data_IF_434597492583
#
_entry.id   IF_434597492583
#
_cell.length_a   1.000
_cell.length_b   1.000
_cell.length_c   1.000
_cell.angle_alpha   90.00
_cell.angle_beta   90.00
_cell.angle_gamma   90.00
#
_symmetry.space_group_name_H-M   'P 1'
#
loop_
_entity.id
_entity.type
_entity.pdbx_description
1 polymer ?
#
# COMPACT_ATOMS: atom_id res chain seq x y z
N UNK A 1 -9.39 -7.27 19.44
CA UNK A 1 -8.35 -6.75 19.35
C UNK A 1 -8.31 -7.35 18.11
N UNK A 2 -7.63 -6.71 16.47
CA UNK A 2 -7.44 -7.23 15.05
C UNK A 2 -6.23 -7.52 14.83
N UNK A 3 -6.03 -7.57 14.09
CA UNK A 3 -4.20 -8.14 13.20
C UNK A 3 -4.83 -7.06 11.77
N UNK A 4 -3.73 -6.05 11.73
CA UNK A 4 -4.26 -5.28 10.40
C UNK A 4 -2.74 -4.96 9.64
N UNK A 5 -3.11 -5.26 8.19
CA UNK A 5 -1.92 -5.21 7.52
C UNK A 5 -1.94 -4.02 6.60
N UNK A 6 -0.85 -3.27 6.93
CA UNK A 6 -0.91 -1.79 6.19
C UNK A 6 0.36 -1.67 5.24
N UNK A 7 -0.12 -1.79 3.65
CA UNK A 7 0.78 -1.55 2.73
C UNK A 7 1.60 -0.14 2.87
N UNK A 8 2.68 0.34 2.67
CA UNK A 8 3.12 1.70 2.64
C UNK A 8 3.46 2.20 4.11
N UNK A 9 3.13 1.14 5.10
CA UNK A 9 3.86 1.56 6.22
C UNK A 9 5.40 2.43 6.46
N UNK A 10 6.55 2.34 5.76
CA UNK A 10 7.42 2.90 5.86
C UNK A 10 7.14 4.72 5.76
N UNK A 11 6.16 5.27 5.53
CA UNK A 11 5.76 6.63 5.68
C UNK A 11 4.96 6.65 5.66
N UNK A 12 4.66 8.34 5.77
CA UNK A 12 3.07 9.35 5.58
C UNK A 12 2.13 8.27 6.17
N UNK A 13 1.04 8.60 5.37
CA UNK A 13 -0.45 7.43 6.10
C UNK A 13 -0.26 6.29 6.45
N UNK A 14 0.66 5.26 5.82
CA UNK A 14 0.56 3.92 6.05
C UNK A 14 1.23 4.04 7.34
N UNK A 15 2.18 4.79 7.66
CA UNK A 15 3.15 4.79 9.13
C UNK A 15 2.53 5.30 10.05
N UNK A 16 1.67 6.25 10.08
CA UNK A 16 0.89 7.03 10.90
C UNK A 16 -0.17 6.03 11.34
N UNK A 17 -0.78 5.47 10.41
CA UNK A 17 -1.57 4.42 10.65
C UNK A 17 -1.10 3.26 11.59
N UNK A 18 -0.35 2.39 10.80
CA UNK A 18 0.50 1.78 11.72
C UNK A 18 0.79 1.99 13.56
N UNK A 19 0.91 3.04 13.72
CA UNK A 19 1.50 3.78 14.80
C UNK A 19 -0.23 4.30 15.73
N UNK A 20 -1.06 4.28 15.34
CA UNK A 20 -2.05 4.28 15.78
C UNK A 20 -2.87 2.89 15.94
N UNK A 21 -2.88 2.46 15.16
CA UNK A 21 -3.27 0.49 15.43
C UNK A 21 -2.85 -0.12 16.63
N UNK A 22 -1.37 0.19 16.25
CA UNK A 22 -0.68 -0.77 17.77
C UNK A 22 -0.69 0.29 19.19
N UNK A 23 -0.57 1.23 19.22
CA UNK A 23 -1.27 2.22 20.77
C UNK A 23 -2.54 2.17 21.02
N UNK A 24 -3.68 1.45 20.01
CA UNK A 24 -4.93 1.23 20.32
C UNK A 24 -4.84 -0.49 20.66
N UNK A 25 -3.89 -0.76 20.90
CA UNK A 25 -3.55 -2.34 21.15
C UNK A 25 -3.74 -3.29 20.11
N UNK A 26 -3.68 -3.40 18.28
CA UNK A 26 -4.04 -4.22 17.73
C UNK A 26 -2.98 -4.68 17.12
N UNK A 27 -2.90 -5.65 16.87
CA UNK A 27 -1.71 -6.41 15.90
C UNK A 27 -1.51 -5.94 14.65
N UNK A 28 -0.95 -5.56 14.23
CA UNK A 28 -0.01 -4.83 12.62
C UNK A 28 1.33 -5.41 12.02
N UNK A 29 0.87 -5.45 10.85
CA UNK A 29 1.91 -6.27 9.91
C UNK A 29 1.77 -5.07 9.50
N UNK A 30 3.20 -4.23 9.14
CA UNK A 30 3.82 -3.23 8.52
C UNK A 30 4.08 -3.59 7.23
N UNK A 31 4.12 -3.52 6.03
CA UNK A 31 4.58 -3.42 4.67
C UNK A 31 4.97 -2.27 4.16
N UNK A 32 6.13 -2.87 3.36
CA UNK A 32 6.66 -1.70 2.69
C UNK A 32 8.18 -1.96 2.04
N UNK A 33 8.69 -1.31 1.42
CA UNK A 33 10.17 -1.64 0.79
C UNK A 33 11.43 -0.76 1.33
N UNK A 34 11.34 -0.01 2.53
CA UNK A 34 12.49 0.26 2.76
C UNK A 34 12.58 -0.36 4.54
N UNK A 35 13.36 -0.99 4.45
CA UNK A 35 13.83 -1.81 5.25
C UNK A 35 14.33 -0.70 6.65
N UNK A 36 15.11 0.20 6.60
CA UNK A 36 15.56 0.73 7.78
C UNK A 36 14.31 1.90 8.44
N UNK A 37 13.29 1.97 7.32
CA UNK A 37 12.32 2.85 8.16
C UNK A 37 11.02 2.16 8.70
N UNK A 38 11.11 0.71 8.30
CA UNK A 38 10.68 -0.82 8.48
C UNK A 38 10.82 -0.73 10.01
N UNK A 39 11.89 -1.12 10.25
CA UNK A 39 13.02 -1.17 11.36
C UNK A 39 12.53 -0.55 12.41
N UNK A 40 12.74 0.26 11.96
CA UNK A 40 12.51 1.92 12.71
C UNK A 40 10.92 1.93 13.39
N UNK A 41 9.85 1.40 12.57
CA UNK A 41 8.66 1.73 12.74
C UNK A 41 8.34 -0.11 13.97
N UNK A 42 8.74 -0.67 13.90
CA UNK A 42 8.74 -1.93 14.30
C UNK A 42 9.57 -1.61 16.08
N UNK A 43 10.27 -0.98 16.33
CA UNK A 43 11.14 -1.25 17.58
C UNK A 43 9.45 0.30 18.39
N UNK A 44 8.78 0.75 17.95
CA UNK A 44 8.10 1.65 18.24
C UNK A 44 7.24 0.86 19.07
N UNK A 45 6.48 -0.54 18.95
CA UNK A 45 5.32 -1.48 19.95
C UNK A 45 5.93 -2.63 19.60
N UNK A 46 5.91 -3.48 20.01
CA UNK A 46 5.94 -5.05 20.27
C UNK A 46 4.84 -5.26 18.70
N UNK A 47 3.95 -5.02 19.15
CA UNK A 47 2.60 -5.34 18.26
C UNK A 47 2.52 -4.70 16.82
N UNK A 48 3.72 -4.55 16.56
CA UNK A 48 4.59 -4.58 15.11
C UNK A 48 5.38 -5.19 14.31
N UNK A 49 5.11 -6.42 13.87
CA UNK A 49 5.52 -7.01 12.76
C UNK A 49 5.93 -6.24 11.40
N UNK A 50 6.60 -6.64 10.66
CA UNK A 50 7.60 -6.08 9.56
C UNK A 50 7.55 -7.16 7.99
N UNK A 51 6.81 -6.66 7.25
CA UNK A 51 7.17 -7.48 6.05
C UNK A 51 7.81 -6.70 4.86
N UNK A 52 8.99 -7.06 4.46
CA UNK A 52 10.20 -6.27 3.44
C UNK A 52 9.91 -6.52 1.86
N UNK A 53 9.16 -5.87 0.80
CA UNK A 53 8.69 -6.01 -0.35
C UNK A 53 8.21 -4.98 -1.14
N UNK A 54 8.56 -5.39 -2.17
CA UNK A 54 8.00 -4.61 -3.14
C UNK A 54 7.40 -4.78 -4.19
N UNK A 55 5.47 -4.07 -3.63
CA UNK A 55 4.49 -4.93 -4.30
C UNK A 55 4.14 -4.67 -5.85
N UNK A 56 5.09 -3.95 -6.69
CA UNK A 56 5.42 -3.99 -7.99
C UNK A 56 5.55 -5.40 -8.25
N UNK A 57 6.58 -6.37 -7.27
CA UNK A 57 7.18 -7.27 -8.20
C UNK A 57 6.13 -8.80 -7.24
N UNK A 58 5.17 -9.26 -8.04
CA UNK A 58 4.02 -10.18 -8.18
C UNK A 58 4.63 -11.13 -7.13
N UNK A 59 6.27 -11.95 -7.18
CA UNK A 59 6.71 -13.07 -6.66
C UNK A 59 7.07 -12.85 -5.67
N UNK A 60 7.23 -11.45 -5.19
CA UNK A 60 7.58 -11.23 -3.38
C UNK A 60 6.88 -10.67 -3.38
N UNK A 61 5.13 -9.81 -3.98
CA UNK A 61 4.39 -10.10 -2.92
C UNK A 61 3.62 -11.57 -2.53
N UNK A 62 3.36 -12.61 -3.48
CA UNK A 62 3.17 -13.72 -2.75
C UNK A 62 4.11 -14.55 -2.01
N UNK A 63 5.50 -14.71 -1.81
CA UNK A 63 6.41 -15.00 -0.97
C UNK A 63 6.30 -14.09 0.49
N UNK A 64 6.25 -12.74 0.52
CA UNK A 64 5.77 -11.87 2.00
C UNK A 64 4.69 -12.31 2.72
N UNK A 65 3.70 -12.09 1.68
CA UNK A 65 2.03 -12.32 2.10
C UNK A 65 1.57 -13.64 2.29
N UNK A 66 2.21 -14.82 2.11
CA UNK A 66 1.43 -16.07 1.96
C UNK A 66 1.56 -16.35 3.44
N UNK A 67 0.30 -16.71 4.34
CA UNK A 67 0.56 -17.36 5.76
C UNK A 67 0.28 -15.85 6.36
N UNK A 68 -0.43 -14.97 6.21
CA UNK A 68 -0.62 -13.65 6.43
C UNK A 68 -1.90 -13.47 6.51
N UNK A 69 -2.70 -13.46 8.18
CA UNK A 69 -3.99 -13.52 7.85
C UNK A 69 -4.48 -12.02 8.51
N UNK A 70 -4.85 -11.50 8.45
CA UNK A 70 -5.31 -9.69 8.84
C UNK A 70 -6.82 -9.84 8.88
N UNK A 71 -7.73 -9.61 9.50
CA UNK A 71 -8.99 -8.85 10.13
C UNK A 71 -9.09 -7.58 9.12
N UNK A 72 -8.04 -6.53 8.84
CA UNK A 72 -7.97 -5.40 7.74
C UNK A 72 -7.24 -5.00 7.38
N UNK A 73 -7.42 -5.15 6.19
CA UNK A 73 -6.17 -4.81 4.89
C UNK A 73 -6.22 -3.47 4.35
N UNK A 74 -5.37 -3.16 4.52
CA UNK A 74 -5.07 -1.53 3.87
C UNK A 74 -4.18 -1.53 2.96
N UNK A 75 -4.28 -1.08 1.76
CA UNK A 75 -3.65 -1.22 0.64
C UNK A 75 -3.23 0.59 0.24
N UNK A 76 -2.21 1.24 1.21
CA UNK A 76 -2.09 2.58 1.61
C UNK A 76 -1.40 3.11 0.80
N UNK A 77 -0.04 2.46 -0.03
CA UNK A 77 1.18 2.21 -0.80
C UNK A 77 0.72 3.02 -2.05
N UNK A 78 1.26 4.40 -2.74
CA UNK A 78 1.32 4.82 -3.51
C UNK A 78 2.73 5.76 -3.76
N UNK A 79 2.19 6.21 -5.21
CA UNK A 79 3.57 7.15 -5.47
C UNK A 79 2.70 8.21 -6.13
N UNK A 80 2.85 9.68 -6.30
CA UNK A 80 2.66 10.91 -7.31
C UNK A 80 3.46 11.35 -7.65
N UNK A 81 4.35 11.18 -8.87
CA UNK A 81 5.10 11.75 -10.10
C UNK A 81 4.40 12.62 -10.80
N UNK A 82 4.89 13.63 -11.10
CA UNK A 82 4.59 15.11 -11.91
C UNK A 82 5.14 14.93 -13.46
N UNK A 83 4.20 15.22 -14.72
CA UNK A 83 4.78 15.26 -15.90
C UNK A 83 5.22 16.93 -15.82
N UNK A 84 6.91 17.07 -16.35
CA UNK A 84 7.27 18.16 -16.47
C UNK A 84 6.88 18.43 -18.10
N UNK A 85 6.96 19.92 -17.85
CA UNK A 85 6.86 20.65 -19.38
C UNK A 85 5.95 20.26 -20.65
N UNK A 86 4.57 19.84 -20.14
CA UNK A 86 3.71 18.89 -20.71
C UNK A 86 3.81 18.30 -21.64
N UNK A 87 4.78 17.39 -21.45
CA UNK A 87 5.51 16.20 -21.81
C UNK A 87 4.70 15.00 -21.74
N UNK A 88 4.56 13.79 -22.37
CA UNK A 88 3.93 12.56 -21.96
C UNK A 88 5.33 11.67 -21.46
N UNK A 89 5.75 11.17 -20.35
CA UNK A 89 6.37 10.79 -20.23
C UNK A 89 6.04 8.88 -20.03
N UNK A 90 6.23 8.25 -21.12
CA UNK A 90 5.20 6.55 -20.84
C UNK A 90 6.19 6.22 -19.68
N UNK A 91 7.35 5.91 -19.60
CA UNK A 91 8.10 5.36 -18.06
C UNK A 91 7.66 5.74 -16.69
N UNK A 92 7.20 6.84 -16.72
CA UNK A 92 6.97 7.83 -15.52
C UNK A 92 5.19 7.43 -15.59
N UNK A 93 4.64 6.92 -16.63
CA UNK A 93 3.08 6.48 -16.06
C UNK A 93 3.22 4.77 -15.77
N UNK A 94 3.78 3.97 -16.71
CA UNK A 94 3.75 2.77 -16.44
C UNK A 94 4.67 2.42 -14.49
N UNK A 95 5.46 3.39 -14.11
CA UNK A 95 5.97 3.31 -12.87
C UNK A 95 4.92 3.64 -11.63
N UNK A 96 3.82 4.78 -12.18
CA UNK A 96 3.22 5.60 -11.59
C UNK A 96 2.01 4.02 -11.13
N UNK A 97 1.41 3.66 -12.58
CA UNK A 97 0.49 2.66 -12.50
C UNK A 97 0.88 1.30 -11.98
N UNK A 98 2.17 0.89 -12.53
CA UNK A 98 2.97 -0.46 -11.64
C UNK A 98 2.34 -0.11 -9.65
N UNK A 99 3.25 1.01 -9.14
CA UNK A 99 3.08 1.17 -8.12
C UNK A 99 1.54 1.18 -7.10
N UNK A 100 0.54 2.00 -8.01
CA UNK A 100 -0.68 2.51 -7.54
C UNK A 100 -2.08 1.58 -8.11
N UNK A 101 -1.80 0.99 -8.99
CA UNK A 101 -2.79 0.01 -9.63
C UNK A 101 -2.60 -1.37 -9.65
N UNK A 102 -1.04 -1.57 -9.91
CA UNK A 102 -1.11 -3.05 -10.17
C UNK A 102 -0.35 -3.43 -8.60
N UNK A 103 0.85 -2.92 -7.77
CA UNK A 103 0.67 -3.26 -6.87
C UNK A 103 -0.39 -3.57 -5.57
N UNK A 104 -1.26 -2.84 -5.70
CA UNK A 104 -2.75 -3.55 -4.57
C UNK A 104 -3.15 -4.78 -5.36
N UNK A 105 -3.38 -4.70 -6.49
CA UNK A 105 -4.11 -6.19 -7.76
C UNK A 105 -3.01 -7.23 -7.21
N UNK A 106 -1.46 -6.94 -7.04
CA UNK A 106 -0.55 -8.31 -6.49
C UNK A 106 -0.94 -8.81 -5.14
N UNK A 107 -0.84 -7.53 -4.68
CA UNK A 107 -1.43 -8.05 -2.78
C UNK A 107 -2.56 -8.64 -2.57
N UNK A 108 -3.80 -8.27 -3.35
CA UNK A 108 -5.01 -8.89 -3.19
C UNK A 108 -4.52 -10.57 -4.08
N UNK A 109 -4.44 -10.50 -5.05
CA UNK A 109 -3.67 -11.66 -5.56
C UNK A 109 -3.39 -12.81 -4.65
N UNK A 110 -2.05 -12.20 -3.63
CA UNK A 110 -1.48 -13.02 -2.99
C UNK A 110 -2.51 -13.28 -1.66
N UNK A 111 -3.32 -12.90 -1.11
CA UNK A 111 -3.81 -12.73 -0.03
C UNK A 111 -4.79 -13.35 0.19
N UNK A 112 -5.43 -13.60 -1.34
CA UNK A 112 -6.98 -13.86 -1.77
C UNK A 112 -7.83 -15.49 -0.86
N UNK A 113 -6.83 -15.70 -0.95
CA UNK A 113 -6.96 -17.77 -0.70
C UNK A 113 -6.75 -17.52 1.05
N UNK A 114 -6.49 -16.48 1.53
CA UNK A 114 -6.26 -16.30 2.60
C UNK A 114 -7.72 -15.66 3.47
N UNK A 115 -8.45 -14.49 3.00
CA UNK A 115 -9.52 -14.00 3.53
C UNK A 115 -10.78 -14.88 3.84
N UNK A 116 -11.13 -14.18 5.27
CA UNK A 116 -12.26 -15.23 5.69
C UNK A 116 -13.54 -14.10 5.81
N UNK A 117 -14.65 -14.78 6.01
CA UNK A 117 -15.80 -13.51 6.42
C UNK A 117 -15.86 -13.15 7.22
N UNK A 118 -15.99 -11.87 7.23
CA UNK A 118 -15.88 -10.52 7.80
C UNK A 118 -14.36 -10.12 7.87
N UNK A 119 -13.58 -10.16 7.13
CA UNK A 119 -12.37 -9.58 6.52
C UNK A 119 -12.57 -8.35 5.49
N UNK A 120 -11.94 -6.97 6.04
CA UNK A 120 -12.35 -5.69 5.34
C UNK A 120 -10.60 -5.63 4.58
N UNK A 121 -10.78 -5.16 3.65
CA UNK A 121 -9.96 -4.31 2.59
C UNK A 121 -10.23 -2.85 2.25
N UNK A 122 -8.94 -2.12 2.35
CA UNK A 122 -9.81 -0.65 2.13
C UNK A 122 -8.77 -0.43 1.36
N UNK A 123 -9.04 -0.11 -0.07
CA UNK A 123 -8.00 0.81 -0.76
C UNK A 123 -8.16 2.58 -0.77
N UNK A 124 -6.55 3.03 -0.13
CA UNK A 124 -6.38 4.33 0.04
C UNK A 124 -6.52 4.59 -1.90
N UNK A 125 -7.68 5.81 -1.69
CA UNK A 125 -7.55 6.46 -3.00
C UNK A 125 -7.29 7.89 -2.99
N UNK A 126 -7.61 8.48 -4.08
CA UNK A 126 -7.21 10.33 -3.69
C UNK A 126 -8.67 10.80 -4.48
N UNK A 127 -8.54 12.09 -4.04
CA UNK A 127 -10.02 13.08 -4.91
C UNK A 127 -9.06 13.42 -6.82
N UNK A 128 -8.06 12.70 -6.79
CA UNK A 128 -7.21 13.05 -8.09
C UNK A 128 -8.10 12.12 -8.78
N UNK A 129 -8.80 11.07 -8.98
CA UNK A 129 -9.45 9.87 -9.49
C UNK A 129 -10.78 10.82 -9.91
N UNK A 130 -11.07 12.24 -9.62
CA UNK A 130 -12.52 12.90 -9.55
C UNK A 130 -11.84 13.98 -10.44
N UNK A 131 -11.11 14.89 -10.09
CA UNK A 131 -10.56 16.31 -10.19
C UNK A 131 -9.51 16.07 -10.74
N UNK A 132 -8.67 16.64 -11.82
CA UNK A 132 -7.25 16.58 -12.54
C UNK A 132 -6.73 18.13 -11.90
N UNK A 133 -5.63 17.43 -11.40
CA UNK A 133 -4.43 17.98 -10.84
C UNK A 133 -3.58 18.36 -12.00
N UNK A 134 -2.86 19.42 -12.33
CA UNK A 134 -1.90 19.43 -13.63
C UNK A 134 -0.80 19.01 -13.21
N UNK A 135 0.17 18.02 -14.25
CA UNK A 135 0.75 17.26 -14.31
C UNK A 135 0.89 16.20 -13.37
N UNK A 136 0.11 15.99 -13.05
CA UNK A 136 -0.34 14.55 -12.15
C UNK A 136 -1.73 13.73 -12.70
N UNK A 137 -1.61 13.84 -13.99
CA UNK A 137 -2.67 13.11 -14.79
C UNK A 137 -2.24 11.54 -14.86
N UNK A 138 -0.55 10.90 -14.79
CA UNK A 138 -0.59 9.64 -14.14
C UNK A 138 -0.93 8.78 -13.18
N UNK A 139 -1.06 10.10 -11.94
CA UNK A 139 -1.37 9.64 -10.52
C UNK A 139 -3.08 9.22 -11.00
N UNK A 140 -3.68 10.58 -11.38
CA UNK A 140 -5.23 10.81 -11.26
C UNK A 140 -5.83 9.38 -12.18
N UNK A 141 -5.47 9.29 -12.52
CA UNK A 141 -5.73 7.95 -13.73
C UNK A 141 -5.14 6.41 -12.92
N UNK A 142 -4.20 6.34 -12.49
CA UNK A 142 -4.21 5.03 -11.43
C UNK A 142 -5.05 4.98 -9.97
N UNK A 143 -5.25 6.18 -10.15
CA UNK A 143 -6.39 6.50 -8.75
C UNK A 143 -7.63 5.97 -9.04
N UNK A 144 -8.12 6.63 -10.43
CA UNK A 144 -9.13 5.86 -11.17
C UNK A 144 -9.23 4.62 -11.21
N UNK A 145 -8.26 3.87 -11.65
CA UNK A 145 -8.32 3.03 -12.14
C UNK A 145 -8.76 1.97 -10.82
N UNK A 146 -7.95 2.29 -9.45
CA UNK A 146 -7.80 1.63 -8.30
C UNK A 146 -9.37 1.89 -7.42
N UNK A 147 -10.19 2.95 -8.29
CA UNK A 147 -12.11 2.98 -7.83
C UNK A 147 -12.49 1.95 -8.34
N UNK A 148 -12.42 1.83 -9.74
CA UNK A 148 -13.03 0.56 -10.45
C UNK A 148 -13.07 -0.75 -10.04
#
# INVERSE_FOLDING_TARGET
MMTVLITGASSGIGAGLAKSFAADGHLVIACGRDASRLAALQQLSPNISVRLFDMTDRDACRQALTGCFADLIILCAGTCEYLDHGQVDAALVERVMATNFLGPVNCLAALQTQLEAGDRVVLVSSMAHWLPFPRAEAYGASKAALTW
#
